data_IF_920690910686
#
_entry.id   IF_920690910686
#
_cell.length_a   1.000
_cell.length_b   1.000
_cell.length_c   1.000
_cell.angle_alpha   90.00
_cell.angle_beta   90.00
_cell.angle_gamma   90.00
#
_symmetry.space_group_name_H-M   'P 1'
#
loop_
_entity.id
_entity.type
_entity.pdbx_description
1 polymer ?
2 non-polymer ?
3 water ?
#
# COMPACT_ATOMS: atom_id res chain seq x y z
N UNK A 12 -2.35 9.10 14.36
CA UNK A 12 -2.30 7.64 14.25
C UNK A 12 -1.57 7.17 12.99
N UNK A 13 -0.29 6.91 13.12
CA UNK A 13 0.55 6.69 11.96
C UNK A 13 0.84 5.21 11.78
N UNK A 14 1.05 4.84 10.52
CA UNK A 14 1.48 3.49 10.14
C UNK A 14 2.81 3.62 9.41
N UNK A 15 3.75 2.71 9.71
CA UNK A 15 5.04 2.67 9.00
C UNK A 15 4.90 1.83 7.75
N UNK A 16 5.31 2.37 6.60
CA UNK A 16 5.18 1.62 5.33
C UNK A 16 6.53 1.55 4.63
N UNK A 17 7.05 0.33 4.45
CA UNK A 17 8.28 0.16 3.71
C UNK A 17 7.92 0.09 2.24
N UNK A 18 8.71 0.75 1.42
CA UNK A 18 8.47 0.86 0.00
C UNK A 18 9.60 0.23 -0.80
N UNK A 19 9.41 0.02 -2.11
CA UNK A 19 10.49 -0.56 -2.91
C UNK A 19 11.73 0.31 -2.87
N UNK A 20 12.88 -0.30 -3.16
CA UNK A 20 14.15 0.41 -3.29
C UNK A 20 14.58 1.04 -1.96
N UNK A 21 14.33 0.34 -0.86
CA UNK A 21 14.73 0.73 0.50
C UNK A 21 14.05 2.00 0.99
N UNK A 22 13.01 2.46 0.31
CA UNK A 22 12.33 3.67 0.75
C UNK A 22 11.32 3.38 1.85
N UNK A 23 10.89 4.43 2.54
CA UNK A 23 10.01 4.23 3.68
C UNK A 23 9.25 5.51 3.97
N UNK A 24 8.01 5.38 4.44
CA UNK A 24 7.16 6.53 4.64
C UNK A 24 6.23 6.25 5.81
N UNK A 25 5.78 7.30 6.49
CA UNK A 25 4.74 7.18 7.50
C UNK A 25 3.47 7.80 6.95
N UNK A 26 2.36 7.12 7.15
CA UNK A 26 1.08 7.64 6.67
C UNK A 26 0.14 7.77 7.85
N UNK A 27 -0.77 8.73 7.76
CA UNK A 27 -1.77 8.95 8.79
C UNK A 27 -3.04 8.19 8.46
N UNK A 28 -3.69 7.66 9.49
CA UNK A 28 -4.86 6.81 9.33
C UNK A 28 -6.02 7.42 10.10
N UNK A 29 -7.16 7.58 9.44
CA UNK A 29 -8.43 7.85 10.10
C UNK A 29 -9.32 6.61 10.03
N UNK A 30 -10.27 6.51 10.97
CA UNK A 30 -11.16 5.35 11.00
C UNK A 30 -11.91 5.23 9.68
N UNK A 31 -12.08 3.98 9.22
CA UNK A 31 -12.80 3.70 8.00
C UNK A 31 -11.99 3.82 6.72
N UNK A 32 -11.00 4.71 6.67
CA UNK A 32 -10.10 4.86 5.52
C UNK A 32 -9.59 3.51 5.03
N UNK A 33 -9.70 3.27 3.72
CA UNK A 33 -9.09 2.08 3.17
C UNK A 33 -7.58 2.23 3.06
N UNK A 34 -6.90 1.09 2.95
CA UNK A 34 -5.47 1.13 2.70
C UNK A 34 -5.16 1.93 1.44
N UNK A 35 -5.93 1.73 0.38
CA UNK A 35 -5.74 2.49 -0.85
C UNK A 35 -5.79 3.98 -0.57
N UNK A 36 -6.82 4.43 0.15
CA UNK A 36 -6.96 5.86 0.40
C UNK A 36 -5.88 6.38 1.34
N UNK A 37 -5.45 5.55 2.27
CA UNK A 37 -4.41 5.94 3.22
C UNK A 37 -3.07 6.15 2.55
N UNK A 38 -2.77 5.37 1.52
CA UNK A 38 -1.45 5.34 0.93
C UNK A 38 -1.36 6.11 -0.37
N UNK A 39 -2.49 6.51 -0.95
CA UNK A 39 -2.51 7.07 -2.31
C UNK A 39 -1.50 8.21 -2.48
N UNK A 40 -1.58 9.23 -1.62
CA UNK A 40 -0.75 10.42 -1.76
C UNK A 40 0.72 10.12 -1.48
N UNK A 41 0.99 9.33 -0.45
CA UNK A 41 2.38 9.00 -0.13
C UNK A 41 3.03 8.23 -1.27
N UNK A 42 2.26 7.42 -2.00
CA UNK A 42 2.83 6.76 -3.17
C UNK A 42 2.97 7.72 -4.34
N UNK A 43 1.94 8.56 -4.56
CA UNK A 43 1.94 9.46 -5.69
C UNK A 43 3.15 10.37 -5.66
N UNK A 44 3.51 10.88 -4.48
CA UNK A 44 4.63 11.82 -4.41
C UNK A 44 5.96 11.15 -4.65
N UNK A 45 6.01 9.82 -4.62
CA UNK A 45 7.21 9.09 -4.98
C UNK A 45 7.12 8.48 -6.37
N UNK A 46 6.11 8.84 -7.16
CA UNK A 46 5.99 8.31 -8.51
C UNK A 46 5.40 6.92 -8.62
N UNK A 47 4.50 6.54 -7.71
CA UNK A 47 3.96 5.20 -7.66
C UNK A 47 2.44 5.27 -7.54
N UNK A 48 1.76 4.27 -8.10
CA UNK A 48 0.32 4.15 -7.94
C UNK A 48 -0.02 2.83 -7.25
N UNK A 49 -1.00 2.79 -6.35
CA UNK A 49 -1.34 1.51 -5.71
C UNK A 49 -1.66 0.43 -6.72
N UNK A 50 -2.24 0.80 -7.86
CA UNK A 50 -2.70 -0.20 -8.81
C UNK A 50 -1.55 -0.99 -9.40
N UNK A 51 -0.33 -0.47 -9.31
CA UNK A 51 0.86 -1.12 -9.82
C UNK A 51 1.58 -1.93 -8.78
N UNK A 52 1.00 -2.07 -7.58
CA UNK A 52 1.71 -2.59 -6.44
C UNK A 52 0.88 -3.61 -5.71
N UNK A 53 1.56 -4.36 -4.86
CA UNK A 53 0.93 -5.25 -3.89
C UNK A 53 1.33 -4.77 -2.51
N UNK A 54 0.49 -5.07 -1.51
CA UNK A 54 0.79 -4.57 -0.17
C UNK A 54 0.67 -5.74 0.80
N UNK A 55 1.47 -5.69 1.87
CA UNK A 55 1.60 -6.77 2.84
C UNK A 55 1.61 -6.19 4.24
N UNK A 56 1.16 -7.00 5.19
CA UNK A 56 1.33 -6.74 6.61
C UNK A 56 2.51 -7.58 7.09
N UNK A 57 3.44 -6.97 7.82
CA UNK A 57 4.58 -7.70 8.35
C UNK A 57 4.22 -8.23 9.73
N UNK A 58 4.33 -9.54 9.92
CA UNK A 58 3.83 -10.17 11.13
C UNK A 58 4.64 -11.42 11.49
N UNK A 61 7.00 -12.36 8.80
CA UNK A 61 6.75 -12.72 7.40
C UNK A 61 5.88 -11.67 6.70
N UNK A 62 5.82 -11.71 5.36
CA UNK A 62 4.95 -10.84 4.58
C UNK A 62 3.63 -11.55 4.37
N UNK A 63 2.55 -10.96 4.86
CA UNK A 63 1.23 -11.53 4.64
C UNK A 63 0.44 -10.62 3.70
N UNK A 64 -0.03 -11.09 2.55
CA UNK A 64 -0.69 -10.17 1.61
C UNK A 64 -2.03 -9.70 2.13
N UNK A 65 -2.32 -8.44 1.88
CA UNK A 65 -3.61 -7.86 2.24
C UNK A 65 -4.08 -7.02 1.07
N UNK A 66 -5.39 -6.88 0.96
CA UNK A 66 -5.97 -6.13 -0.13
C UNK A 66 -5.99 -4.64 0.07
N UNK A 67 -6.13 -3.93 -1.05
CA UNK A 67 -6.16 -2.48 -1.02
C UNK A 67 -7.44 -1.93 -0.38
N UNK A 68 -8.48 -2.75 -0.19
CA UNK A 68 -9.66 -2.28 0.51
C UNK A 68 -9.64 -2.62 2.00
N UNK A 69 -8.52 -3.12 2.51
CA UNK A 69 -8.40 -3.32 3.96
C UNK A 69 -8.69 -2.02 4.70
N UNK A 70 -9.39 -2.12 5.83
CA UNK A 70 -9.65 -0.95 6.68
C UNK A 70 -8.38 -0.67 7.47
N UNK A 71 -7.71 0.45 7.15
CA UNK A 71 -6.37 0.70 7.69
C UNK A 71 -6.36 0.94 9.20
N UNK A 72 -7.50 1.31 9.79
CA UNK A 72 -7.55 1.54 11.23
C UNK A 72 -7.19 0.29 12.01
N UNK A 73 -7.50 -0.88 11.46
CA UNK A 73 -7.15 -2.12 12.13
C UNK A 73 -5.66 -2.43 12.09
N UNK A 74 -4.89 -1.74 11.24
CA UNK A 74 -3.46 -1.98 11.06
C UNK A 74 -2.57 -1.01 11.82
N UNK A 75 -3.14 0.01 12.47
CA UNK A 75 -2.35 0.93 13.28
C UNK A 75 -1.50 0.11 14.24
N UNK A 76 -0.19 0.40 14.27
CA UNK A 76 0.71 -0.35 15.11
C UNK A 76 1.55 -1.38 14.40
N UNK A 77 1.11 -1.83 13.23
CA UNK A 77 1.89 -2.75 12.44
C UNK A 77 2.73 -2.02 11.41
N UNK A 78 3.67 -2.76 10.85
CA UNK A 78 4.46 -2.28 9.73
C UNK A 78 3.91 -2.93 8.46
N UNK A 79 3.81 -2.14 7.38
CA UNK A 79 3.35 -2.66 6.09
C UNK A 79 4.50 -2.58 5.12
N UNK A 80 4.36 -3.34 4.04
CA UNK A 80 5.36 -3.32 2.98
C UNK A 80 4.64 -3.26 1.64
N UNK A 81 5.13 -2.41 0.74
CA UNK A 81 4.59 -2.28 -0.61
C UNK A 81 5.62 -2.79 -1.61
N UNK A 82 5.18 -3.62 -2.56
CA UNK A 82 6.06 -4.16 -3.61
C UNK A 82 5.45 -3.89 -4.97
N UNK A 83 6.30 -3.75 -5.99
CA UNK A 83 5.76 -3.65 -7.32
C UNK A 83 5.24 -4.99 -7.81
N UNK A 84 4.16 -4.95 -8.58
CA UNK A 84 3.71 -6.16 -9.27
C UNK A 84 4.70 -6.51 -10.37
N UNK A 85 4.81 -7.81 -10.67
CA UNK A 85 5.75 -8.23 -11.71
C UNK A 85 5.27 -7.72 -13.05
N UNK A 86 6.23 -7.40 -13.92
CA UNK A 86 5.89 -6.74 -15.16
C UNK A 86 5.53 -7.79 -16.21
N UNK A 87 4.27 -8.22 -16.20
CA UNK A 87 3.71 -9.22 -17.11
C UNK A 87 2.50 -8.60 -17.80
N UNK A 88 2.29 -8.83 -19.09
CA UNK A 88 1.15 -8.18 -19.76
C UNK A 88 -0.19 -8.50 -19.12
N UNK A 89 -1.04 -7.48 -19.10
CA UNK A 89 -2.42 -7.51 -18.64
C UNK A 89 -3.33 -7.91 -19.78
N UNK A 90 -4.49 -8.47 -19.44
CA UNK A 90 -5.47 -8.69 -20.48
C UNK A 90 -5.91 -7.35 -21.05
N UNK A 91 -6.16 -7.33 -22.35
CA UNK A 91 -6.55 -6.09 -23.01
C UNK A 91 -7.89 -5.59 -22.50
N UNK A 92 -7.95 -4.32 -22.14
CA UNK A 92 -9.20 -3.72 -21.73
C UNK A 92 -9.21 -2.31 -22.32
N UNK A 93 -9.54 -2.20 -23.60
CA UNK A 93 -9.57 -0.89 -24.23
C UNK A 93 -10.98 -0.44 -24.58
N UNK A 94 -11.99 -1.18 -24.13
CA UNK A 94 -13.38 -0.89 -24.52
C UNK A 94 -14.32 -1.58 -23.57
X LIG B 1 -0.06 -1.39 -18.09
X LIG B 1 1.32 -1.23 -13.24
X LIG B 1 -0.76 1.67 -14.05
X LIG B 1 -2.07 1.10 -13.59
X LIG B 1 2.31 -2.19 -13.40
X LIG B 1 1.96 -3.54 -13.52
X LIG B 1 0.62 -3.92 -13.44
X LIG B 1 -0.43 -2.92 -13.24
X LIG B 1 -0.04 -1.58 -13.15
X LIG B 1 -2.76 -2.36 -13.12
X LIG B 1 -1.28 -0.89 -17.66
X LIG B 1 1.20 -6.23 -13.82
X LIG B 1 0.42 -7.51 -13.64
X LIG B 1 -1.37 -0.07 -16.54
X LIG B 1 -0.20 0.25 -15.87
X LIG B 1 1.09 -0.29 -16.35
X LIG B 1 1.14 -1.11 -17.46
X LIG B 1 2.14 0.24 -15.43
X LIG B 1 1.77 0.21 -13.12
X LIG B 1 1.56 1.05 -14.37
X LIG B 1 0.51 -8.47 -14.57
X LIG B 1 0.16 0.98 -14.80
X LIG B 1 -1.74 -3.36 -13.19
X LIG B 1 3.40 -0.02 -15.52
X LIG B 1 -0.46 2.81 -13.73
X LIG B 1 0.22 -5.23 -13.53
X LIG B 1 -0.33 -7.63 -12.70
#
# INVERSE_FOLDING_TARGET
GPLGSDPSKTSNTIRVFLPNSQRTVVNVRNGMSLHDCLMKALKVRGLQPECCAVYRLQDGEKKPIGWNTDAAWLIGEELQVEFLDHVPLTTHNF
USX C1 C10 C11 C12 C13 C14 C15 C16 C17 C18 C2 C20 C21 C3 C4 C5 C6 C7 C8 C9 N23 N8 O1 O10 O13 O19 O22
#
